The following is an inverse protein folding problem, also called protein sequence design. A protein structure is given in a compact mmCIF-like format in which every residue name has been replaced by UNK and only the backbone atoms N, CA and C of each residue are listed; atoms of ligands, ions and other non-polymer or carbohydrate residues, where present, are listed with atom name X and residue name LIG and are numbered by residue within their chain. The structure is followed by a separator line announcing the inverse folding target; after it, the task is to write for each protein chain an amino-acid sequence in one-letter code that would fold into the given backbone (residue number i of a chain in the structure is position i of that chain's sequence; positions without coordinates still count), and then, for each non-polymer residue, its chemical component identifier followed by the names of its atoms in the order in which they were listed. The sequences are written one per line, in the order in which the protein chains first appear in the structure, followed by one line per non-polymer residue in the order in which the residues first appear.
data_IF_784602826026
#
_entry.id   IF_784602826026
#
_cell.length_a   1.000
_cell.length_b   1.000
_cell.length_c   1.000
_cell.angle_alpha   90.00
_cell.angle_beta   90.00
_cell.angle_gamma   90.00
#
_symmetry.space_group_name_H-M   'P 1'
#
loop_
_entity.id
_entity.type
_entity.pdbx_description
1 polymer ?
#
# COMPACT_ATOMS: atom_id res chain seq x y z
N UNK A 1 -15.67 -16.51 28.62
CA UNK A 1 -15.61 -16.38 28.88
C UNK A 1 -15.51 -16.21 27.98
N UNK A 2 -15.45 -16.30 28.52
CA UNK A 2 -15.41 -15.95 27.36
C UNK A 2 -15.22 -15.52 27.14
N UNK A 3 -15.53 -15.39 26.99
CA UNK A 3 -15.52 -14.66 26.49
C UNK A 3 -15.25 -14.13 26.27
N UNK A 4 -15.68 -14.75 26.03
CA UNK A 4 -15.42 -14.00 25.53
C UNK A 4 -15.25 -13.75 24.51
N UNK A 5 -15.85 -14.27 24.69
CA UNK A 5 -15.08 -13.55 24.51
C UNK A 5 -15.26 -12.99 23.64
N UNK A 6 -15.39 -13.13 24.08
CA UNK A 6 -15.46 -12.86 23.07
C UNK A 6 -14.89 -12.61 22.77
N UNK A 7 -15.36 -12.91 22.58
CA UNK A 7 -15.09 -12.34 22.32
C UNK A 7 -14.52 -12.33 21.42
N UNK A 8 -15.24 -12.47 21.87
CA UNK A 8 -14.50 -12.68 21.02
C UNK A 8 -14.36 -12.50 20.09
N UNK A 9 -14.57 -11.83 20.39
CA UNK A 9 -14.42 -11.78 20.18
C UNK A 9 -14.21 -11.19 19.94
N UNK A 10 -14.18 -10.77 19.75
CA UNK A 10 -14.03 -10.33 19.82
C UNK A 10 -13.17 -10.16 19.43
N UNK A 11 -13.37 -9.59 19.58
CA UNK A 11 -12.37 -9.03 19.30
C UNK A 11 -12.13 -8.73 18.88
N UNK A 12 -11.82 -8.45 18.93
CA UNK A 12 -10.51 -8.50 18.95
C UNK A 12 -10.41 -7.60 17.89
N UNK A 13 -10.28 -6.88 17.73
CA UNK A 13 -10.42 -7.08 17.10
C UNK A 13 -9.69 -5.69 16.20
N UNK A 14 -8.97 -5.91 16.33
CA UNK A 14 -8.69 -5.51 15.36
C UNK A 14 -8.85 -4.42 14.54
N UNK A 15 -8.06 -3.26 14.40
CA UNK A 15 -8.05 -2.51 13.84
C UNK A 15 -8.53 -2.59 12.77
N UNK A 16 -8.90 -1.60 12.45
CA UNK A 16 -9.84 -1.35 10.92
C UNK A 16 -8.44 -1.63 9.80
N UNK A 17 -8.11 -0.74 9.24
CA UNK A 17 -7.18 -0.54 8.73
C UNK A 17 -6.42 -1.49 8.08
N UNK A 18 -6.27 -2.50 8.98
CA UNK A 18 -5.66 -3.59 8.70
C UNK A 18 -6.41 -4.29 8.19
N UNK A 19 -8.15 -4.42 7.56
CA UNK A 19 -8.41 -4.83 7.95
C UNK A 19 -8.85 -5.65 6.44
N UNK A 20 -8.30 -5.42 5.57
CA UNK A 20 -8.45 -6.10 4.00
C UNK A 20 -6.96 -6.42 3.40
N UNK A 21 -6.78 -7.18 2.90
CA UNK A 21 -5.71 -7.58 2.40
C UNK A 21 -5.86 -7.48 0.93
N UNK A 22 -5.97 -6.63 -0.38
CA UNK A 22 -6.13 -6.54 -1.62
C UNK A 22 -5.64 -7.51 -2.16
N UNK A 23 -4.93 -8.23 -2.31
CA UNK A 23 -4.45 -9.54 -2.72
C UNK A 23 -5.56 -10.35 -2.64
N UNK A 24 -5.67 -10.56 -1.42
CA UNK A 24 -6.65 -11.68 -0.76
C UNK A 24 -7.97 -11.11 -1.19
N UNK A 25 -8.80 -10.03 -1.50
CA UNK A 25 -9.96 -9.65 -1.38
C UNK A 25 -10.28 -10.09 -3.25
N UNK A 26 -9.20 -9.60 -3.88
CA UNK A 26 -9.29 -10.00 -5.34
C UNK A 26 -9.21 -11.50 -5.64
N UNK A 27 -8.68 -12.25 -4.63
CA UNK A 27 -8.72 -13.47 -5.22
C UNK A 27 -9.52 -14.42 -4.98
N UNK A 28 -10.93 -13.58 -4.14
CA UNK A 28 -12.06 -14.14 -3.73
C UNK A 28 -13.64 -13.40 -4.18
N UNK A 29 -13.58 -13.62 -5.68
CA UNK A 29 -14.53 -12.43 -6.14
C UNK A 29 -15.62 -12.78 -5.81
N UNK A 30 -16.24 -13.87 -5.07
CA UNK A 30 -17.70 -13.85 -4.33
C UNK A 30 -17.90 -13.16 -3.32
N UNK A 31 -16.89 -13.01 -2.92
CA UNK A 31 -17.28 -12.07 -0.88
C UNK A 31 -16.67 -11.05 -1.88
N UNK A 32 -15.81 -10.21 -2.44
CA UNK A 32 -15.23 -9.09 -3.00
C UNK A 32 -16.20 -8.08 -1.88
N UNK A 33 -15.90 -7.57 -0.91
CA UNK A 33 -16.68 -6.82 -0.04
C UNK A 33 -18.02 -6.60 0.07
N UNK A 34 -18.34 -7.38 -0.34
CA UNK A 34 -19.66 -8.23 -0.33
C UNK A 34 -20.94 -7.29 -1.36
N UNK A 35 -20.27 -6.90 -2.37
CA UNK A 35 -20.48 -6.40 -3.31
C UNK A 35 -21.69 -7.07 -4.70
N UNK A 36 -21.18 -8.86 -4.25
CA UNK A 36 -22.54 -9.42 -5.31
C UNK A 36 -24.03 -9.25 -4.56
N UNK A 37 -24.09 -8.94 -3.07
CA UNK A 37 -25.09 -9.00 -2.44
C UNK A 37 -26.02 -8.04 -3.09
N UNK A 38 -25.31 -6.44 -3.39
CA UNK A 38 -25.59 -4.94 -4.01
C UNK A 38 -26.55 -5.60 -5.37
N UNK A 39 -28.47 -5.67 -5.09
CA UNK A 39 -29.09 -5.73 -6.24
C UNK A 39 -29.37 -4.32 -6.72
N UNK A 40 -29.41 -3.32 -5.65
CA UNK A 40 -29.85 -1.80 -6.24
C UNK A 40 -28.41 -1.71 -7.31
N UNK A 41 -28.57 -1.55 -8.18
CA UNK A 41 -27.44 -0.61 -9.15
C UNK A 41 -27.03 0.10 -8.71
N UNK A 42 -27.61 1.73 -8.45
CA UNK A 42 -26.90 2.64 -7.83
C UNK A 42 -26.22 2.54 -6.46
N UNK A 43 -27.00 2.08 -5.54
CA UNK A 43 -26.15 2.13 -4.40
C UNK A 43 -24.85 0.77 -5.17
N UNK A 44 -24.98 -0.02 -5.94
CA UNK A 44 -23.81 -0.44 -6.45
C UNK A 44 -22.52 0.07 -6.61
N UNK A 45 -23.09 0.72 -7.77
CA UNK A 45 -21.78 1.80 -8.15
C UNK A 45 -21.31 2.91 -7.46
N UNK A 46 -22.10 3.13 -6.27
CA UNK A 46 -21.79 4.13 -5.18
C UNK A 46 -20.52 3.26 -4.29
N UNK A 47 -21.11 2.09 -4.09
CA UNK A 47 -20.08 1.48 -3.33
C UNK A 47 -18.80 1.09 -4.01
N UNK A 48 -18.89 0.47 -5.43
CA UNK A 48 -18.13 0.35 -6.06
C UNK A 48 -17.23 1.29 -6.22
N UNK A 49 -17.55 2.24 -6.31
CA UNK A 49 -16.54 3.67 -6.85
C UNK A 49 -16.05 4.07 -5.24
N UNK A 50 -16.58 3.99 -4.55
CA UNK A 50 -15.76 4.05 -2.88
C UNK A 50 -14.83 2.89 -2.78
N UNK A 51 -14.85 1.69 -3.09
CA UNK A 51 -14.16 0.66 -2.79
C UNK A 51 -12.31 1.02 -3.78
N UNK A 52 -13.00 1.57 -5.45
CA UNK A 52 -12.19 1.94 -6.32
C UNK A 52 -11.09 2.93 -5.43
N UNK A 53 -11.41 4.23 -5.33
CA UNK A 53 -10.79 5.31 -5.06
C UNK A 53 -10.22 4.72 -3.60
N UNK A 54 -10.44 4.09 -2.59
CA UNK A 54 -9.94 3.53 -1.26
C UNK A 54 -8.73 2.70 -1.41
N UNK A 55 -9.02 1.57 -3.04
CA UNK A 55 -7.79 0.79 -3.08
C UNK A 55 -6.76 2.04 -4.29
N UNK A 56 -7.14 2.66 -4.69
CA UNK A 56 -6.09 3.17 -5.77
C UNK A 56 -5.74 4.25 -4.88
N UNK A 57 -6.08 4.68 -3.56
CA UNK A 57 -5.25 6.04 -2.83
C UNK A 57 -4.31 5.04 -1.91
N UNK A 58 -4.67 3.46 -1.36
CA UNK A 58 -3.68 2.78 -1.11
C UNK A 58 -2.67 2.17 -1.68
N UNK A 59 -3.20 2.05 -3.25
CA UNK A 59 -1.89 1.59 -4.24
C UNK A 59 -0.99 2.41 -4.05
N UNK A 60 -1.16 3.50 -4.13
CA UNK A 60 -0.57 5.14 -4.57
C UNK A 60 0.65 5.42 -3.10
N UNK A 61 -0.17 4.91 -2.00
CA UNK A 61 0.64 4.67 -1.11
C UNK A 61 1.74 3.55 -1.02
N UNK A 62 1.46 2.66 -1.00
CA UNK A 62 2.32 1.48 -0.99
C UNK A 62 3.38 2.10 -1.99
N UNK A 63 2.89 2.68 -3.46
CA UNK A 63 4.01 3.04 -4.27
C UNK A 63 4.84 3.54 -3.84
N UNK A 64 4.62 4.91 -2.66
CA UNK A 64 5.35 5.91 -2.33
C UNK A 64 6.66 4.85 -1.41
N UNK A 65 5.90 3.85 -0.25
CA UNK A 65 6.97 3.23 0.28
C UNK A 65 7.92 2.35 -0.65
N UNK A 66 7.56 1.48 -1.71
CA UNK A 66 8.05 1.25 -2.46
C UNK A 66 9.63 1.81 -2.69
N UNK A 67 9.31 3.27 -3.30
CA UNK A 67 10.45 4.15 -3.56
C UNK A 67 10.97 4.18 -2.62
N UNK A 68 10.65 4.53 -1.33
CA UNK A 68 11.52 5.30 -0.27
C UNK A 68 12.14 3.47 0.29
N UNK A 69 12.04 2.90 0.39
CA UNK A 69 12.52 1.80 0.39
C UNK A 69 13.98 1.17 -0.76
N UNK A 70 13.45 1.61 -1.81
CA UNK A 70 14.44 1.15 -3.50
C UNK A 70 15.45 2.45 -2.70
N UNK A 71 15.03 3.62 -2.41
CA UNK A 71 15.94 4.67 -2.56
C UNK A 71 17.18 4.74 -1.51
N UNK A 72 16.37 3.97 0.03
CA UNK A 72 17.25 3.40 1.26
C UNK A 72 18.22 1.95 0.97
N UNK A 73 17.48 1.60 0.16
CA UNK A 73 18.36 0.82 -0.35
C UNK A 73 19.62 0.91 -1.05
N UNK A 74 19.44 1.68 -2.37
CA UNK A 74 20.59 2.16 -2.95
C UNK A 74 21.51 3.27 -2.29
N UNK A 75 21.05 3.42 -1.09
CA UNK A 75 22.20 4.80 -0.68
C UNK A 75 23.37 4.09 -0.19
N UNK A 76 24.30 5.02 -0.40
CA UNK A 76 26.47 4.79 -0.76
C UNK A 76 26.64 4.70 0.17
N UNK A 77 25.96 4.58 1.71
CA UNK A 77 26.60 4.98 2.90
C UNK A 77 26.12 3.54 3.35
N UNK A 78 24.91 2.47 2.72
CA UNK A 78 24.79 1.53 3.44
C UNK A 78 26.07 0.58 3.26
N UNK A 79 26.04 -0.40 3.78
CA UNK A 79 27.64 -1.06 3.71
C UNK A 79 27.08 -2.28 2.78
N UNK A 80 25.99 -2.73 2.66
CA UNK A 80 24.92 -3.25 1.94
C UNK A 80 23.63 -3.25 0.63
N UNK A 81 24.33 -2.16 0.39
CA UNK A 81 23.96 -1.19 -0.27
C UNK A 81 23.49 -1.96 -1.74
N UNK A 82 22.29 -1.93 -2.28
CA UNK A 82 22.31 -2.85 -3.76
C UNK A 82 21.85 -1.79 -4.79
N UNK A 83 22.39 -1.95 -6.02
CA UNK A 83 22.39 -1.60 -7.37
C UNK A 83 20.73 -1.66 -8.00
N UNK A 84 20.65 -0.67 -8.71
CA UNK A 84 19.24 -0.85 -9.41
C UNK A 84 18.89 -2.28 -10.29
N UNK A 85 20.25 -2.99 -10.52
CA UNK A 85 19.71 -3.88 -11.46
C UNK A 85 19.08 -5.02 -9.77
N UNK A 86 20.05 -4.87 -8.99
CA UNK A 86 20.02 -5.69 -7.79
C UNK A 86 18.40 -5.48 -7.11
N UNK A 87 18.05 -4.32 -7.14
CA UNK A 87 16.36 -3.41 -6.43
C UNK A 87 15.49 -3.95 -7.48
N UNK A 88 15.73 -3.99 -8.74
CA UNK A 88 15.06 -4.42 -10.23
C UNK A 88 14.25 -5.90 -10.06
N UNK A 89 15.28 -6.95 -9.17
CA UNK A 89 15.20 -8.25 -9.64
C UNK A 89 14.27 -8.51 -8.40
N UNK A 90 14.49 -7.88 -7.59
CA UNK A 90 13.78 -8.33 -5.88
C UNK A 90 12.21 -7.83 -6.06
N UNK A 91 12.26 -6.21 -6.78
CA UNK A 91 10.83 -5.92 -7.01
C UNK A 91 9.99 -5.95 -8.19
N UNK A 92 11.02 -7.14 -9.29
CA UNK A 92 10.15 -7.75 -10.71
C UNK A 92 9.90 -6.12 -11.40
N UNK A 93 10.89 -5.58 -11.21
CA UNK A 93 11.32 -3.97 -12.04
C UNK A 93 12.06 -4.32 -12.91
N UNK A 94 12.11 -3.12 -14.13
CA UNK A 94 12.97 -3.33 -15.18
C UNK A 94 13.94 -2.48 -13.95
N UNK A 95 15.10 -2.87 -14.47
CA UNK A 95 16.57 -1.88 -14.15
C UNK A 95 16.24 -0.30 -14.62
N UNK A 96 15.82 0.32 -15.52
CA UNK A 96 15.46 1.85 -15.63
C UNK A 96 14.43 2.15 -15.26
N UNK A 97 13.47 1.21 -14.64
CA UNK A 97 12.20 1.83 -13.49
C UNK A 97 12.58 1.91 -12.22
N UNK A 98 13.22 0.71 -11.95
CA UNK A 98 14.28 0.60 -10.58
C UNK A 98 14.79 2.22 -10.30
N UNK A 99 15.66 2.75 -11.28
CA UNK A 99 16.47 3.65 -11.11
C UNK A 99 15.37 4.82 -10.80
N UNK A 100 14.44 4.94 -11.69
CA UNK A 100 12.89 5.85 -11.79
C UNK A 100 12.70 6.23 -9.76
N UNK A 101 12.62 4.57 -9.63
CA UNK A 101 11.97 4.42 -8.06
C UNK A 101 12.94 4.90 -7.12
N UNK A 102 14.66 5.09 -7.23
CA UNK A 102 15.12 5.23 -6.23
C UNK A 102 15.18 7.01 -6.24
N UNK A 103 15.14 7.48 -7.85
CA UNK A 103 15.17 8.55 -7.61
C UNK A 103 13.79 9.41 -7.13
N UNK A 104 12.29 8.90 -7.26
CA UNK A 104 11.56 9.34 -6.41
C UNK A 104 11.48 9.29 -5.03
N UNK A 105 11.81 8.03 -4.40
CA UNK A 105 12.24 7.93 -2.99
C UNK A 105 13.30 8.71 -3.04
N UNK A 106 14.40 8.99 -2.98
CA UNK A 106 14.86 10.49 -2.86
C UNK A 106 14.28 11.73 -2.86
N UNK A 107 13.74 12.05 -3.79
CA UNK A 107 12.85 13.16 -3.44
C UNK A 107 11.97 13.29 -2.73
N UNK A 108 11.04 11.97 -1.99
CA UNK A 108 10.12 12.03 -0.99
C UNK A 108 10.75 12.08 0.04
N UNK A 109 11.98 11.70 0.76
CA UNK A 109 12.64 12.00 1.60
C UNK A 109 12.77 13.25 2.10
N UNK A 110 13.56 13.72 0.80
CA UNK A 110 14.15 15.30 0.63
C UNK A 110 12.99 15.76 1.54
N UNK A 111 11.53 15.97 0.78
CA UNK A 111 10.42 16.78 0.81
C UNK A 111 10.54 16.51 1.98
N UNK A 112 10.07 15.28 2.90
CA UNK A 112 10.04 15.65 4.38
C UNK A 112 10.91 15.82 4.83
N UNK A 113 12.12 15.83 4.96
CA UNK A 113 13.60 16.49 5.96
C UNK A 113 13.40 17.80 5.30
N UNK A 114 12.93 18.41 4.45
CA UNK A 114 13.22 19.76 4.14
C UNK A 114 12.12 20.54 3.97
N UNK A 115 10.54 19.91 4.27
CA UNK A 115 9.33 20.45 3.96
C UNK A 115 9.05 21.49 4.66
N UNK A 116 9.20 21.50 5.71
CA UNK A 116 8.53 22.22 6.47
C UNK A 116 8.83 23.77 5.95
N UNK A 117 10.03 23.91 5.46
CA UNK A 117 10.43 25.50 5.50
C UNK A 117 9.88 25.71 4.27
N UNK A 118 10.27 24.99 3.53
CA UNK A 118 9.63 25.49 1.89
C UNK A 118 9.05 25.09 1.44
N UNK A 119 7.85 25.46 2.59
CA UNK A 119 6.50 24.57 1.65
C UNK A 119 5.87 26.22 1.56
N UNK A 120 6.84 27.01 2.38
CA UNK A 120 6.25 28.28 1.91
C UNK A 120 5.66 28.92 0.90
#
# INVERSE_FOLDING_TARGET
MAEPTPRPNEPRRRPAPLLFEPAEAAADPEHFFDLESIDDPRALLSRATELTQAFRAAADRAVEYQAVAAAQLADPRRFDRLTAADIAERAEWTEDYARKMVEFGRDLMRGRDGRGPDTV
#
